data_IF_182262046968
#
_entry.id   IF_182262046968
#
_cell.length_a   1.000
_cell.length_b   1.000
_cell.length_c   1.000
_cell.angle_alpha   90.00
_cell.angle_beta   90.00
_cell.angle_gamma   90.00
#
_symmetry.space_group_name_H-M   'P 1'
#
loop_
_entity.id
_entity.type
_entity.pdbx_description
1 polymer ?
#
# COMPACT_ATOMS: atom_id res chain seq x y z
N UNK A 1 -22.73 -29.03 -15.17
CA UNK A 1 -22.25 -30.06 -16.06
C UNK A 1 -22.49 -31.16 -16.22
N UNK A 2 -22.03 -31.90 -17.03
CA UNK A 2 -22.53 -33.56 -17.49
C UNK A 2 -22.66 -34.63 -16.35
N UNK A 3 -21.67 -34.78 -15.55
CA UNK A 3 -21.95 -35.64 -14.19
C UNK A 3 -23.05 -35.32 -13.74
N UNK A 4 -23.30 -34.00 -13.32
CA UNK A 4 -24.48 -34.09 -12.06
C UNK A 4 -26.03 -34.07 -13.20
N UNK A 5 -25.92 -34.02 -14.59
CA UNK A 5 -27.21 -33.71 -14.60
C UNK A 5 -27.78 -35.73 -14.52
N UNK A 6 -26.66 -36.75 -15.15
CA UNK A 6 -26.76 -37.36 -15.25
C UNK A 6 -27.04 -38.21 -14.26
N UNK A 7 -26.49 -37.83 -12.84
CA UNK A 7 -26.66 -38.41 -11.41
C UNK A 7 -28.35 -37.81 -10.73
N UNK A 8 -28.62 -36.63 -11.19
CA UNK A 8 -29.81 -36.40 -11.07
C UNK A 8 -31.31 -36.58 -12.23
N UNK A 9 -30.81 -36.68 -13.21
CA UNK A 9 -31.74 -37.28 -14.23
C UNK A 9 -31.65 -38.81 -15.08
N UNK A 10 -30.71 -39.27 -14.91
CA UNK A 10 -30.04 -40.29 -15.59
C UNK A 10 -30.20 -39.82 -17.01
N UNK A 11 -30.16 -38.67 -17.50
CA UNK A 11 -30.03 -38.82 -18.80
C UNK A 11 -28.22 -38.63 -19.15
N UNK A 12 -27.87 -39.02 -20.13
CA UNK A 12 -26.63 -39.31 -20.51
C UNK A 12 -26.10 -37.94 -21.68
N UNK A 13 -25.46 -36.74 -21.48
CA UNK A 13 -25.45 -35.67 -22.18
C UNK A 13 -23.75 -35.26 -22.72
N UNK A 14 -23.48 -34.57 -24.03
CA UNK A 14 -22.09 -34.36 -24.09
C UNK A 14 -21.72 -32.89 -23.00
N UNK A 15 -20.38 -32.57 -23.13
CA UNK A 15 -20.92 -31.04 -22.44
C UNK A 15 -20.41 -29.94 -23.56
N UNK A 16 -20.73 -30.34 -24.57
CA UNK A 16 -20.80 -29.33 -26.25
C UNK A 16 -22.66 -29.48 -26.65
N UNK A 17 -23.25 -30.75 -26.40
CA UNK A 17 -24.49 -30.91 -25.99
C UNK A 17 -25.86 -30.04 -25.40
N UNK A 18 -24.37 -30.00 -24.03
CA UNK A 18 -25.14 -29.65 -22.48
C UNK A 18 -25.30 -27.99 -22.36
N UNK A 19 -24.07 -27.37 -23.09
CA UNK A 19 -23.62 -25.54 -23.30
C UNK A 19 -23.00 -25.35 -23.93
N UNK A 20 -22.41 -25.88 -25.45
CA UNK A 20 -21.45 -25.48 -26.05
C UNK A 20 -21.89 -23.77 -26.52
N UNK A 21 -20.77 -23.48 -27.90
CA UNK A 21 -20.93 -22.32 -28.13
C UNK A 21 -22.48 -21.95 -29.12
N UNK A 22 -22.54 -23.31 -29.50
CA UNK A 22 -24.40 -23.31 -30.77
C UNK A 22 -25.12 -23.35 -29.97
N UNK A 23 -25.46 -24.07 -28.58
CA UNK A 23 -26.34 -23.81 -27.97
C UNK A 23 -27.09 -22.44 -27.28
N UNK A 24 -25.81 -21.71 -26.50
CA UNK A 24 -25.75 -20.71 -25.72
C UNK A 24 -26.29 -19.64 -27.46
N UNK A 25 -25.23 -19.73 -28.36
CA UNK A 25 -25.01 -18.26 -29.32
C UNK A 25 -26.73 -18.00 -30.34
N UNK A 26 -27.03 -19.59 -30.59
CA UNK A 26 -28.36 -19.41 -31.33
C UNK A 26 -29.58 -20.28 -30.68
N UNK A 27 -29.61 -20.86 -29.74
CA UNK A 27 -30.98 -21.32 -29.03
C UNK A 27 -31.21 -20.49 -27.73
N UNK A 28 -29.88 -20.20 -26.42
CA UNK A 28 -30.83 -19.94 -25.15
C UNK A 28 -30.19 -18.58 -25.24
N UNK A 29 -29.65 -17.77 -25.72
CA UNK A 29 -29.36 -16.16 -25.56
C UNK A 29 -28.28 -16.44 -24.15
N UNK A 30 -27.57 -17.24 -23.92
CA UNK A 30 -26.88 -16.76 -22.76
C UNK A 30 -25.67 -16.34 -23.18
N UNK A 31 -24.89 -16.39 -24.23
CA UNK A 31 -23.98 -15.52 -25.40
C UNK A 31 -24.13 -14.95 -26.24
N UNK A 32 -23.47 -13.52 -26.13
CA UNK A 32 -23.75 -12.53 -27.19
C UNK A 32 -23.19 -12.86 -28.88
N UNK A 33 -22.34 -13.74 -28.79
CA UNK A 33 -21.16 -13.20 -29.50
C UNK A 33 -20.27 -14.85 -29.80
N UNK A 34 -20.49 -15.45 -31.02
CA UNK A 34 -20.02 -16.75 -31.48
C UNK A 34 -18.52 -16.60 -32.16
N UNK A 35 -17.72 -17.34 -31.83
CA UNK A 35 -16.23 -16.92 -31.93
C UNK A 35 -15.93 -18.59 -32.62
N UNK A 36 -14.48 -18.54 -33.37
CA UNK A 36 -13.99 -19.67 -34.41
C UNK A 36 -13.39 -20.23 -33.50
N UNK A 37 -12.28 -19.85 -32.61
CA UNK A 37 -11.17 -19.68 -31.84
C UNK A 37 -10.62 -18.42 -30.74
N UNK A 38 -10.05 -18.81 -30.07
CA UNK A 38 -9.40 -17.79 -29.24
C UNK A 38 -9.40 -16.86 -29.51
N UNK A 39 -8.12 -16.97 -30.98
CA UNK A 39 -7.76 -15.51 -31.66
C UNK A 39 -9.19 -14.46 -32.32
N UNK A 40 -10.10 -15.11 -32.58
CA UNK A 40 -11.15 -14.54 -32.85
C UNK A 40 -12.02 -13.72 -32.00
N UNK A 41 -12.34 -14.92 -30.90
CA UNK A 41 -12.63 -14.13 -29.32
C UNK A 41 -11.86 -13.16 -28.99
N UNK A 42 -11.13 -12.74 -29.36
CA UNK A 42 -10.11 -11.71 -28.39
C UNK A 42 -10.43 -10.47 -29.54
N UNK A 43 -10.34 -10.60 -31.26
CA UNK A 43 -10.88 -9.42 -31.98
C UNK A 43 -12.29 -9.13 -31.27
N UNK A 44 -12.93 -9.79 -31.28
CA UNK A 44 -14.91 -9.38 -30.78
C UNK A 44 -14.75 -9.11 -29.71
N UNK A 45 -13.61 -9.43 -28.57
CA UNK A 45 -13.52 -8.88 -27.07
C UNK A 45 -13.21 -6.86 -27.37
N UNK A 46 -12.27 -7.00 -28.09
CA UNK A 46 -11.82 -5.95 -28.65
C UNK A 46 -13.13 -4.36 -29.38
N UNK A 47 -13.91 -5.47 -30.18
CA UNK A 47 -14.96 -5.18 -30.64
C UNK A 47 -16.21 -4.12 -29.77
N UNK A 48 -16.20 -5.00 -28.75
CA UNK A 48 -16.94 -4.71 -27.71
C UNK A 48 -16.37 -3.47 -26.86
N UNK A 49 -15.35 -3.26 -26.21
CA UNK A 49 -14.20 -2.54 -25.88
C UNK A 49 -14.22 -1.31 -26.79
N UNK A 50 -14.08 -0.91 -28.01
CA UNK A 50 -14.25 -0.15 -29.00
C UNK A 50 -15.67 0.77 -29.15
N UNK A 51 -16.63 0.12 -28.34
CA UNK A 51 -17.90 0.85 -28.44
C UNK A 51 -18.47 1.13 -26.92
N UNK A 52 -17.89 1.49 -26.51
CA UNK A 52 -18.43 1.68 -25.07
C UNK A 52 -18.43 2.77 -25.04
N UNK A 53 -18.45 3.87 -25.67
CA UNK A 53 -18.22 5.51 -25.27
C UNK A 53 -17.61 6.28 -24.19
N UNK A 54 -16.36 5.21 -24.38
CA UNK A 54 -15.32 5.14 -22.69
C UNK A 54 -15.23 6.86 -22.85
N UNK A 55 -15.43 7.93 -21.78
CA UNK A 55 -14.52 9.41 -21.73
C UNK A 55 -14.26 8.97 -19.58
N UNK A 56 -12.42 9.29 -19.69
CA UNK A 56 -12.28 9.20 -18.43
C UNK A 56 -12.43 10.45 -17.98
N UNK A 57 -12.88 10.27 -16.32
CA UNK A 57 -14.04 11.04 -15.66
C UNK A 57 -12.83 12.37 -14.83
N UNK A 58 -11.76 11.57 -14.25
CA UNK A 58 -10.73 11.87 -13.67
C UNK A 58 -9.96 13.20 -14.33
N UNK A 59 -9.99 14.18 -13.23
CA UNK A 59 -9.55 15.84 -14.10
C UNK A 59 -8.49 16.06 -12.70
N UNK A 60 -7.28 16.36 -13.28
CA UNK A 60 -6.22 16.95 -12.57
C UNK A 60 -5.55 17.93 -13.36
N UNK A 61 -4.63 18.81 -12.58
CA UNK A 61 -3.69 20.03 -13.59
C UNK A 61 -2.64 19.42 -13.82
N UNK A 62 -2.22 18.89 -14.56
CA UNK A 62 -1.09 17.92 -15.16
C UNK A 62 -0.75 18.86 -16.22
N UNK A 63 0.90 19.15 -15.67
CA UNK A 63 1.84 19.42 -16.32
C UNK A 63 2.63 19.10 -17.48
N UNK A 64 3.46 19.12 -18.40
CA UNK A 64 4.67 18.41 -19.24
C UNK A 64 5.83 17.30 -18.62
N UNK A 65 5.39 16.16 -18.60
CA UNK A 65 6.32 15.46 -17.74
C UNK A 65 7.70 16.04 -17.95
N UNK A 66 8.42 15.87 -16.66
CA UNK A 66 10.14 16.22 -16.73
C UNK A 66 10.66 14.70 -16.02
N UNK A 67 11.76 13.91 -16.73
CA UNK A 67 12.41 13.57 -15.93
C UNK A 67 13.11 13.59 -14.67
N UNK A 68 13.47 13.02 -13.61
CA UNK A 68 14.03 13.38 -12.68
C UNK A 68 15.62 13.71 -13.32
N UNK A 69 16.34 14.53 -11.83
CA UNK A 69 17.76 14.80 -12.83
C UNK A 69 18.82 13.67 -12.00
N UNK A 70 18.21 12.97 -11.32
CA UNK A 70 19.14 11.72 -11.14
C UNK A 70 18.42 10.04 -11.64
N UNK A 71 19.70 9.54 -12.04
CA UNK A 71 19.09 8.04 -12.42
C UNK A 71 18.56 6.83 -11.58
N UNK A 72 17.17 6.54 -12.13
CA UNK A 72 16.25 5.70 -11.37
C UNK A 72 17.45 4.11 -10.51
N UNK A 73 18.54 3.44 -11.44
CA UNK A 73 19.17 3.10 -10.70
C UNK A 73 20.28 2.87 -9.85
N UNK A 74 20.38 4.28 -9.59
CA UNK A 74 20.73 4.77 -8.14
C UNK A 74 19.88 4.93 -7.04
N UNK A 75 19.09 4.28 -7.20
CA UNK A 75 17.94 4.18 -5.77
C UNK A 75 18.64 2.70 -5.29
N UNK A 76 18.93 1.68 -6.12
CA UNK A 76 19.78 0.63 -5.89
C UNK A 76 20.83 0.88 -4.23
N UNK A 77 21.65 1.96 -4.87
CA UNK A 77 22.71 2.64 -3.38
C UNK A 77 22.03 3.31 -2.64
N UNK A 78 20.82 4.07 -2.69
CA UNK A 78 20.32 4.88 -1.68
C UNK A 78 20.00 4.29 -0.69
N UNK A 79 19.33 2.85 -0.54
CA UNK A 79 18.94 2.01 0.58
C UNK A 79 19.80 1.43 1.16
N UNK A 80 20.52 1.31 1.98
CA UNK A 80 21.11 0.87 3.08
C UNK A 80 20.86 -0.72 2.68
N UNK A 81 21.99 -1.44 2.95
CA UNK A 81 22.06 -2.74 2.85
C UNK A 81 21.36 -3.67 3.97
N UNK A 82 21.32 -3.04 5.28
CA UNK A 82 20.88 -3.20 6.76
C UNK A 82 19.85 -2.50 6.90
N UNK A 83 19.24 -2.97 6.76
CA UNK A 83 17.45 -2.52 7.08
C UNK A 83 16.97 -1.83 8.56
N UNK A 84 18.12 -1.64 9.71
CA UNK A 84 18.29 -0.57 10.58
C UNK A 84 19.12 0.49 10.51
N UNK A 85 19.47 0.54 9.52
CA UNK A 85 20.32 1.73 8.91
C UNK A 85 19.60 3.11 8.94
N UNK A 86 19.55 4.00 9.21
CA UNK A 86 18.81 5.49 8.93
C UNK A 86 19.54 5.97 7.74
N UNK A 87 18.76 6.62 6.98
CA UNK A 87 18.87 7.17 5.40
C UNK A 87 18.02 8.18 5.31
N UNK A 88 18.50 9.04 4.49
CA UNK A 88 17.00 10.23 4.19
C UNK A 88 16.30 9.72 3.00
N UNK A 89 14.94 9.32 3.35
CA UNK A 89 14.16 9.41 2.25
C UNK A 89 13.88 10.39 1.65
N UNK A 90 14.46 11.80 1.27
CA UNK A 90 14.77 12.63 0.37
C UNK A 90 15.32 12.17 -1.08
N UNK A 91 16.53 11.25 -0.85
CA UNK A 91 17.53 10.61 -1.38
C UNK A 91 16.37 9.72 -2.49
N UNK A 92 15.44 9.06 -2.07
CA UNK A 92 14.83 8.31 -2.70
C UNK A 92 13.90 9.29 -3.59
N UNK A 93 12.77 10.58 -3.33
CA UNK A 93 12.30 11.03 -3.87
C UNK A 93 12.89 11.85 -4.78
N UNK A 94 13.69 12.48 -4.29
CA UNK A 94 14.85 13.00 -5.67
C UNK A 94 14.77 11.89 -7.04
N UNK A 95 14.91 10.94 -7.03
CA UNK A 95 15.16 10.00 -7.74
C UNK A 95 13.63 9.71 -8.60
N UNK A 96 12.18 10.04 -8.19
CA UNK A 96 11.16 9.32 -8.79
C UNK A 96 10.32 10.87 -8.75
N UNK A 97 10.87 11.99 -8.61
CA UNK A 97 9.74 12.76 -9.28
C UNK A 97 10.21 13.67 -10.19
N UNK A 98 9.75 14.38 -10.96
CA UNK A 98 9.82 15.54 -12.25
C UNK A 98 10.47 16.82 -11.54
N UNK A 99 11.91 16.43 -12.49
CA UNK A 99 13.13 17.70 -12.50
C UNK A 99 13.90 17.23 -10.88
N UNK A 100 13.75 16.51 -10.06
CA UNK A 100 13.70 16.27 -8.60
C UNK A 100 13.17 17.22 -7.73
N UNK A 101 12.41 18.26 -8.85
CA UNK A 101 11.45 19.42 -7.15
C UNK A 101 10.81 18.89 -6.45
N UNK A 102 11.17 19.00 -5.22
CA UNK A 102 9.78 19.05 -4.00
C UNK A 102 9.74 19.92 -3.46
N UNK A 103 9.17 20.59 -3.31
CA UNK A 103 8.24 21.27 -2.37
C UNK A 103 7.63 20.99 -0.60
N UNK A 104 8.47 21.22 0.15
CA UNK A 104 8.61 20.02 1.65
C UNK A 104 8.23 21.37 2.26
N UNK A 105 6.74 20.52 2.93
CA UNK A 105 5.52 20.87 3.81
C UNK A 105 6.39 21.00 5.59
N UNK A 106 6.54 22.32 6.28
CA UNK A 106 6.58 21.49 7.50
C UNK A 106 8.59 20.80 7.56
N UNK A 107 8.82 21.27 6.90
CA UNK A 107 10.39 20.64 6.34
C UNK A 107 11.13 20.57 7.71
N UNK A 108 11.09 21.20 9.29
CA UNK A 108 11.60 21.69 10.32
C UNK A 108 10.94 21.13 11.16
N UNK A 109 9.79 20.52 11.22
CA UNK A 109 8.57 20.09 12.39
C UNK A 109 8.37 18.34 12.11
N UNK A 110 8.40 17.64 13.03
CA UNK A 110 8.02 16.43 13.02
C UNK A 110 9.19 15.59 11.70
N UNK A 111 10.23 16.21 11.78
CA UNK A 111 11.07 15.49 10.50
C UNK A 111 11.32 14.29 10.37
N UNK A 112 10.98 13.28 11.06
CA UNK A 112 10.53 11.42 10.72
C UNK A 112 9.79 11.43 9.78
N UNK A 113 8.68 12.55 9.34
CA UNK A 113 8.25 12.05 8.46
C UNK A 113 8.12 13.47 7.29
N UNK A 114 8.57 13.12 6.35
CA UNK A 114 8.42 14.06 5.22
C UNK A 114 7.81 14.06 4.34
N UNK A 115 7.00 14.97 4.35
CA UNK A 115 5.72 15.75 3.66
C UNK A 115 6.17 16.63 2.67
N UNK A 116 6.05 16.65 1.20
CA UNK A 116 5.50 17.67 0.32
C UNK A 116 5.18 17.67 -1.18
N UNK A 117 4.75 18.73 -1.29
CA UNK A 117 4.63 18.44 -2.86
C UNK A 117 5.18 18.05 -4.27
N UNK A 118 4.68 17.70 -5.40
CA UNK A 118 5.65 17.09 -6.37
C UNK A 118 4.93 17.17 -7.57
N UNK A 119 5.28 16.79 -8.55
CA UNK A 119 5.12 16.46 -9.98
C UNK A 119 5.72 14.76 -10.06
N UNK A 120 5.13 13.72 -10.81
CA UNK A 120 5.15 12.77 -11.01
C UNK A 120 4.42 12.11 -12.57
N UNK A 121 5.18 12.50 -13.54
CA UNK A 121 4.99 11.99 -14.82
C UNK A 121 3.97 13.15 -15.15
N UNK A 122 4.06 14.18 -14.68
CA UNK A 122 3.19 15.58 -15.28
C UNK A 122 1.93 15.79 -14.40
N UNK A 123 1.89 14.66 -13.34
CA UNK A 123 0.49 14.44 -12.49
C UNK A 123 0.85 14.71 -11.06
N UNK A 124 0.38 15.80 -10.28
CA UNK A 124 0.10 16.49 -9.09
C UNK A 124 0.42 15.52 -8.38
N UNK A 125 1.29 15.64 -7.19
CA UNK A 125 0.73 14.15 -5.83
C UNK A 125 1.35 15.01 -4.80
N UNK A 126 1.12 14.66 -3.69
CA UNK A 126 1.36 14.53 -2.31
C UNK A 126 1.71 13.55 -1.51
N UNK A 127 3.00 13.75 -1.03
CA UNK A 127 4.05 12.78 -0.81
C UNK A 127 4.16 12.76 0.63
N UNK A 128 3.49 11.64 1.25
CA UNK A 128 4.40 10.85 2.75
C UNK A 128 5.46 10.21 2.64
N UNK A 129 6.40 10.20 3.66
CA UNK A 129 7.71 9.35 3.43
C UNK A 129 8.21 9.21 4.70
N UNK A 130 8.27 7.79 5.52
CA UNK A 130 8.99 7.92 6.32
C UNK A 130 10.79 8.14 6.40
N UNK A 131 11.01 8.75 7.73
CA UNK A 131 12.42 9.08 7.69
C UNK A 131 12.82 8.97 9.14
N UNK A 132 11.98 7.85 9.86
CA UNK A 132 12.04 7.41 10.93
C UNK A 132 11.46 6.84 12.22
N UNK A 133 10.78 7.03 13.39
CA UNK A 133 10.17 6.70 14.12
C UNK A 133 9.16 7.70 14.31
N UNK A 134 8.12 7.39 14.23
CA UNK A 134 6.94 8.52 14.34
C UNK A 134 6.76 8.83 15.86
N UNK A 135 6.42 10.01 15.49
CA UNK A 135 6.52 10.79 16.96
C UNK A 135 4.98 11.77 16.40
N UNK A 136 4.34 12.59 17.45
CA UNK A 136 2.99 13.24 17.82
C UNK A 136 2.97 14.51 16.83
N UNK A 137 4.36 15.07 16.73
CA UNK A 137 4.15 16.06 15.85
C UNK A 137 4.36 15.50 14.33
N UNK A 138 4.74 14.50 14.34
CA UNK A 138 5.10 13.55 13.16
C UNK A 138 3.72 13.62 12.50
N UNK A 139 3.09 13.00 12.98
CA UNK A 139 1.57 12.79 13.04
C UNK A 139 0.24 13.63 12.79
N UNK A 140 0.56 14.75 13.58
CA UNK A 140 -0.06 15.93 13.16
C UNK A 140 0.36 16.93 12.00
N UNK A 141 1.26 16.11 11.11
CA UNK A 141 2.40 17.33 10.34
C UNK A 141 1.53 16.50 9.03
N UNK A 142 1.22 15.00 9.19
CA UNK A 142 0.94 14.33 8.51
C UNK A 142 -0.63 14.04 7.95
N UNK A 143 -1.29 14.61 9.26
CA UNK A 143 -2.81 14.88 8.91
C UNK A 143 -3.08 15.75 8.55
N UNK A 144 -2.32 17.41 9.23
CA UNK A 144 -2.79 18.87 8.28
C UNK A 144 -2.18 18.62 6.63
N UNK A 145 -1.10 17.71 6.45
CA UNK A 145 -0.78 17.94 4.99
C UNK A 145 -1.59 16.89 3.88
N UNK A 146 -2.36 15.71 4.74
CA UNK A 146 -3.48 14.94 4.10
C UNK A 146 -5.06 16.44 3.82
N UNK A 147 -4.98 16.78 4.80
CA UNK A 147 -6.03 17.67 4.61
C UNK A 147 -5.91 18.74 3.60
N UNK A 148 -4.79 19.06 3.24
CA UNK A 148 -4.55 20.52 2.43
C UNK A 148 -4.44 19.47 0.85
N UNK A 149 -3.89 18.14 0.93
CA UNK A 149 -4.01 17.14 -0.56
C UNK A 149 -5.41 16.94 -0.99
N UNK A 150 -6.46 16.70 0.31
CA UNK A 150 -7.54 16.55 -0.10
C UNK A 150 -8.29 17.76 -0.77
N UNK A 151 -8.40 18.84 -0.25
CA UNK A 151 -9.34 19.86 -0.69
C UNK A 151 -8.29 20.35 -1.92
N UNK A 152 -7.49 20.02 -2.29
CA UNK A 152 -6.74 20.44 -3.92
C UNK A 152 -7.13 19.26 -4.59
N UNK A 153 -7.85 18.12 -4.07
CA UNK A 153 -7.88 17.22 -4.90
C UNK A 153 -6.82 15.94 -5.48
N UNK A 154 -5.61 16.36 -4.62
CA UNK A 154 -4.30 15.97 -5.25
C UNK A 154 -4.01 14.34 -4.69
N UNK A 155 -3.52 13.42 -5.38
CA UNK A 155 -3.70 11.81 -4.88
C UNK A 155 -1.91 11.96 -4.12
N UNK A 156 -2.25 11.20 -3.34
CA UNK A 156 -1.37 11.03 -2.22
C UNK A 156 -0.59 10.18 -2.82
N UNK A 157 0.80 9.82 -1.95
CA UNK A 157 1.50 9.35 -2.19
C UNK A 157 2.54 8.58 -1.09
N UNK A 158 2.21 6.90 -0.67
CA UNK A 158 3.05 6.83 0.76
C UNK A 158 3.81 6.05 0.24
N UNK A 159 5.66 6.72 0.79
CA UNK A 159 6.57 5.75 1.09
C UNK A 159 6.79 5.60 2.43
N UNK A 160 6.63 3.70 2.94
CA UNK A 160 6.35 3.34 3.87
C UNK A 160 7.74 2.73 4.38
N UNK A 161 8.76 3.35 5.30
CA UNK A 161 9.50 2.81 5.91
C UNK A 161 9.54 3.21 7.76
N UNK A 162 8.74 2.50 8.08
CA UNK A 162 8.57 2.69 9.41
C UNK A 162 8.32 1.24 9.76
N UNK A 163 9.09 1.22 11.29
CA UNK A 163 9.39 1.02 12.84
C UNK A 163 7.93 1.04 13.83
N UNK A 164 7.15 1.99 13.81
CA UNK A 164 6.37 2.17 14.82
C UNK A 164 6.19 3.78 15.54
N UNK A 165 5.55 3.77 16.04
CA UNK A 165 5.16 4.74 16.93
C UNK A 165 6.43 4.97 18.23
N UNK A 166 6.80 6.02 18.75
CA UNK A 166 7.77 6.35 20.11
C UNK A 166 6.86 5.57 21.12
N UNK A 167 7.86 4.97 21.97
CA UNK A 167 6.88 4.68 23.34
C UNK A 167 7.52 5.29 24.65
N UNK A 168 6.78 5.52 25.39
CA UNK A 168 7.12 5.54 26.89
C UNK A 168 6.12 6.56 27.57
N UNK A 169 6.64 6.66 28.72
CA UNK A 169 5.55 7.16 29.87
C UNK A 169 5.11 8.85 29.44
N UNK A 170 6.22 9.79 28.92
CA UNK A 170 6.21 10.99 28.17
C UNK A 170 5.32 11.17 27.46
N UNK A 171 5.83 9.83 26.24
CA UNK A 171 5.27 10.09 24.88
C UNK A 171 3.54 9.66 24.93
N UNK A 172 3.54 8.82 26.07
CA UNK A 172 1.67 8.20 25.94
C UNK A 172 0.93 9.57 26.76
N UNK A 173 1.71 9.99 27.59
CA UNK A 173 1.02 11.49 28.54
C UNK A 173 0.96 12.63 27.79
N UNK A 174 1.77 12.92 27.00
CA UNK A 174 1.80 13.84 25.41
C UNK A 174 0.60 13.21 24.76
N UNK A 175 0.29 12.67 25.09
CA UNK A 175 -1.07 11.82 23.88
C UNK A 175 -0.92 11.40 22.47
N UNK A 176 0.12 10.87 22.36
CA UNK A 176 0.81 10.11 21.41
C UNK A 176 -0.44 9.53 20.52
N UNK A 177 -0.85 8.43 21.32
CA UNK A 177 -2.29 7.69 20.66
C UNK A 177 -3.39 8.81 19.74
N UNK A 178 -3.98 9.91 20.48
CA UNK A 178 -4.60 10.83 20.04
C UNK A 178 -3.91 11.89 18.97
N UNK A 179 -2.72 11.60 18.69
CA UNK A 179 -2.50 11.99 17.67
C UNK A 179 -1.95 11.22 16.98
N UNK A 180 -1.72 9.36 16.63
CA UNK A 180 -1.63 8.88 16.02
C UNK A 180 -3.05 8.94 15.51
N UNK A 181 -3.90 8.85 16.36
CA UNK A 181 -5.31 8.76 15.22
C UNK A 181 -5.26 9.95 14.53
N UNK A 182 -5.30 11.14 14.87
CA UNK A 182 -5.44 12.29 13.58
C UNK A 182 -5.09 11.62 12.45
N UNK A 183 -3.69 10.82 12.25
CA UNK A 183 -3.11 10.94 10.99
C UNK A 183 -3.87 9.44 10.72
N UNK A 184 -4.40 8.59 11.06
CA UNK A 184 -5.60 7.26 10.95
C UNK A 184 -6.38 8.22 9.97
N UNK A 185 -7.60 9.09 11.19
CA UNK A 185 -8.60 9.27 10.35
C UNK A 185 -8.34 9.58 9.32
N UNK A 186 -7.42 10.93 9.09
CA UNK A 186 -7.11 11.83 7.52
C UNK A 186 -7.21 10.49 6.30
N UNK A 187 -6.26 9.45 6.42
CA UNK A 187 -5.82 8.07 5.66
C UNK A 187 -6.73 7.82 5.35
N UNK A 188 -7.69 7.24 6.53
CA UNK A 188 -8.89 6.30 6.53
C UNK A 188 -10.28 7.86 5.51
N UNK A 189 -10.33 8.13 5.41
CA UNK A 189 -11.12 9.72 5.08
C UNK A 189 -11.28 10.28 3.73
N UNK A 190 -9.70 9.79 3.76
CA UNK A 190 -8.88 10.73 2.38
C UNK A 190 -9.52 9.93 1.13
N UNK A 191 -10.10 10.79 0.06
CA UNK A 191 -11.25 10.43 -1.00
C UNK A 191 -10.37 10.44 -2.14
N UNK A 192 -9.12 10.89 -2.15
CA UNK A 192 -8.41 11.08 -3.33
C UNK A 192 -7.63 10.00 -3.40
N UNK A 193 -7.32 9.72 -4.73
CA UNK A 193 -6.54 8.40 -5.43
C UNK A 193 -5.42 8.18 -4.21
N UNK A 194 -5.26 7.38 -3.89
CA UNK A 194 -4.09 7.12 -2.97
C UNK A 194 -2.85 5.62 -3.08
N UNK A 195 -1.97 5.81 -3.09
CA UNK A 195 -1.14 5.00 -3.86
C UNK A 195 0.10 4.63 -2.47
N UNK A 196 0.24 3.35 -2.31
CA UNK A 196 1.25 2.86 -1.79
C UNK A 196 2.26 2.26 -1.84
N UNK A 197 3.84 2.33 -1.49
CA UNK A 197 5.05 1.73 -1.50
C UNK A 197 5.83 1.61 -0.56
N UNK A 198 5.61 -0.27 -0.19
CA UNK A 198 6.50 -0.67 1.00
C UNK A 198 8.30 -0.39 0.76
N UNK A 199 8.99 1.01 1.15
CA UNK A 199 10.46 0.64 0.58
C UNK A 199 11.78 0.17 1.28
N UNK A 200 10.83 0.05 2.66
CA UNK A 200 11.24 -0.99 3.90
C UNK A 200 10.78 -1.24 4.90
N UNK A 201 10.67 -1.25 6.28
CA UNK A 201 10.05 -1.42 7.05
C UNK A 201 8.60 -0.93 7.14
N UNK A 202 7.30 -1.78 7.34
CA UNK A 202 5.79 -1.84 7.73
C UNK A 202 5.84 -2.46 8.57
N UNK A 203 5.97 -1.98 9.78
CA UNK A 203 5.24 -2.71 11.45
C UNK A 203 3.88 -1.88 12.17
N UNK A 204 3.06 -2.83 12.71
CA UNK A 204 2.51 -2.29 13.75
C UNK A 204 1.87 -1.37 13.02
N UNK A 205 1.14 -0.32 14.27
CA UNK A 205 0.56 1.22 14.31
C UNK A 205 0.86 1.86 13.01
N UNK A 206 2.48 1.62 12.60
CA UNK A 206 2.99 2.67 11.44
C UNK A 206 2.42 2.16 9.93
N UNK A 207 1.99 1.45 9.91
CA UNK A 207 1.37 0.57 8.66
C UNK A 207 -0.36 1.30 8.73
N UNK A 208 -0.57 1.40 9.37
CA UNK A 208 -2.03 1.92 9.56
C UNK A 208 -2.28 4.03 9.23
N UNK A 209 -1.32 4.48 10.18
CA UNK A 209 -1.14 5.30 9.90
C UNK A 209 -0.06 6.09 8.08
N UNK A 210 0.58 4.87 7.73
CA UNK A 210 0.93 5.47 6.34
C UNK A 210 -0.22 4.72 5.01
N UNK A 211 -1.14 4.38 5.07
CA UNK A 211 -2.34 3.99 4.16
C UNK A 211 -1.69 2.32 4.06
N UNK A 212 -1.73 1.56 4.80
CA UNK A 212 -1.45 0.26 4.58
C UNK A 212 -2.66 -0.47 4.11
N UNK A 213 -2.73 -1.76 3.70
CA UNK A 213 -3.60 -2.47 2.96
C UNK A 213 -4.90 -2.47 3.07
N UNK A 214 -5.52 -2.05 4.33
CA UNK A 214 -6.81 -2.23 5.53
C UNK A 214 -7.53 -0.64 4.83
N UNK A 215 -6.24 0.33 4.38
CA UNK A 215 -6.94 1.57 3.76
C UNK A 215 -7.30 1.83 2.28
N UNK A 216 -7.27 0.55 1.62
CA UNK A 216 -7.84 0.76 0.53
C UNK A 216 -7.33 1.93 -0.51
N UNK A 217 -5.75 1.75 -0.64
CA UNK A 217 -4.90 2.35 -1.41
C UNK A 217 -5.24 1.55 -2.90
N UNK A 218 -5.63 2.39 -3.96
CA UNK A 218 -5.53 2.07 -5.20
C UNK A 218 -4.95 1.45 -5.50
N UNK A 219 -3.39 1.21 -5.51
CA UNK A 219 -2.39 0.01 -5.67
C UNK A 219 -1.56 -0.20 -4.21
N UNK A 220 -1.11 -1.05 -4.10
CA UNK A 220 -0.32 -0.89 -2.96
C UNK A 220 1.27 -1.90 -3.48
N UNK A 221 2.58 -1.51 -3.44
CA UNK A 221 3.38 -1.95 -3.73
C UNK A 221 4.14 -2.53 -3.03
N UNK A 222 5.56 -3.81 -3.11
CA UNK A 222 6.56 -4.12 -2.60
C UNK A 222 7.73 -3.94 -2.20
N UNK A 223 8.77 -3.05 -2.41
CA UNK A 223 9.98 -3.68 -3.09
C UNK A 223 10.67 -4.93 -2.28
N UNK A 224 11.84 -5.54 -2.59
CA UNK A 224 11.98 -6.77 -2.72
C UNK A 224 13.06 -6.85 -1.56
N UNK A 225 13.34 -5.41 -0.67
CA UNK A 225 13.80 -5.10 0.34
C UNK A 225 13.07 -4.85 1.62
N UNK A 226 11.91 -4.89 1.08
CA UNK A 226 10.94 -4.56 2.63
C UNK A 226 10.56 -5.76 3.27
N UNK A 227 10.26 -5.29 4.46
CA UNK A 227 9.27 -6.33 5.37
C UNK A 227 8.34 -5.51 5.94
N UNK A 228 7.31 -7.11 6.47
CA UNK A 228 5.62 -6.18 6.94
C UNK A 228 5.45 -7.37 8.29
N UNK A 229 5.20 -7.05 9.60
CA UNK A 229 4.56 -7.89 10.06
C UNK A 229 3.87 -6.76 11.46
N UNK A 230 3.13 -8.15 11.91
CA UNK A 230 2.87 -6.65 13.36
C UNK A 230 3.66 -5.96 14.56
N UNK A 231 4.63 -6.69 14.47
CA UNK A 231 5.76 -6.13 14.96
C UNK A 231 7.11 -6.97 14.61
N UNK A 232 8.49 -6.25 14.73
CA UNK A 232 10.07 -6.69 14.34
C UNK A 232 9.85 -7.85 15.33
N UNK A 233 10.63 -8.89 14.39
CA UNK A 233 10.80 -10.26 15.02
C UNK A 233 11.71 -10.05 15.99
N UNK A 234 12.82 -9.33 16.44
CA UNK A 234 13.55 -9.48 17.71
C UNK A 234 12.59 -8.88 18.63
N UNK A 235 11.53 -7.52 18.43
CA UNK A 235 10.45 -7.20 19.56
C UNK A 235 9.91 -8.21 19.70
N UNK A 236 9.42 -9.27 19.00
CA UNK A 236 8.28 -10.03 19.11
C UNK A 236 9.05 -11.36 19.96
N UNK A 237 9.83 -11.58 19.66
CA UNK A 237 10.88 -12.58 20.50
C UNK A 237 11.37 -12.33 21.89
N UNK A 238 11.52 -10.69 22.21
CA UNK A 238 11.89 -10.37 23.44
C UNK A 238 10.65 -10.00 24.49
N UNK A 239 9.36 -10.10 23.51
CA UNK A 239 8.48 -9.95 24.56
C UNK A 239 7.56 -11.15 25.05
N UNK A 240 7.94 -11.90 23.63
CA UNK A 240 7.56 -13.21 24.52
C UNK A 240 8.26 -13.87 25.69
N UNK A 241 9.72 -13.97 25.36
CA UNK A 241 10.39 -14.16 26.46
C UNK A 241 10.58 -14.16 27.70
N UNK A 242 10.09 -12.40 28.04
CA UNK A 242 9.98 -11.69 28.89
C UNK A 242 8.93 -12.21 29.70
N UNK A 243 7.56 -12.34 28.83
CA UNK A 243 6.30 -12.61 29.40
C UNK A 243 6.30 -14.20 30.10
N UNK A 244 7.14 -15.23 29.54
CA UNK A 244 7.58 -16.38 30.08
C UNK A 244 8.19 -16.44 31.19
N UNK A 245 9.08 -15.94 31.06
CA UNK A 245 10.26 -15.65 32.36
C UNK A 245 9.46 -15.18 33.65
N UNK A 246 8.54 -13.90 33.71
CA UNK A 246 7.51 -13.56 34.57
C UNK A 246 6.50 -14.55 35.06
N UNK A 247 6.26 -15.52 34.40
CA UNK A 247 5.01 -16.33 34.37
C UNK A 247 5.97 -17.63 35.18
N UNK A 248 7.03 -17.79 35.03
CA UNK A 248 8.05 -19.04 35.55
C UNK A 248 8.00 -18.41 36.88
N UNK A 249 8.48 -16.90 36.80
CA UNK A 249 8.80 -16.77 38.26
C UNK A 249 8.01 -16.59 39.24
N UNK A 250 6.59 -16.30 38.65
CA UNK A 250 5.59 -16.24 39.45
C UNK A 250 5.01 -17.42 40.02
N UNK A 251 5.48 -18.65 39.00
CA UNK A 251 5.57 -20.33 39.50
C UNK A 251 6.54 -20.98 40.16
N UNK A 252 7.30 -20.04 40.41
CA UNK A 252 8.68 -20.36 41.35
C UNK A 252 9.43 -21.04 40.73
N UNK A 253 9.58 -20.87 39.09
CA UNK A 253 10.31 -21.41 38.53
C UNK A 253 11.45 -20.78 37.92
N UNK A 254 12.43 -21.18 37.62
CA UNK A 254 13.37 -20.35 36.41
C UNK A 254 13.23 -21.23 34.76
N UNK A 255 13.61 -19.93 33.83
CA UNK A 255 13.51 -20.37 32.72
C UNK A 255 15.49 -20.97 32.24
N UNK A 256 16.14 -22.16 32.09
CA UNK A 256 17.18 -22.09 31.44
C UNK A 256 17.52 -21.01 30.04
N UNK A 257 18.87 -21.39 29.97
CA UNK A 257 19.10 -20.23 29.11
C UNK A 257 19.11 -20.23 27.89
N UNK A 258 18.55 -22.13 27.56
CA UNK A 258 17.67 -22.73 26.28
C UNK A 258 16.86 -22.32 25.67
N UNK A 259 15.92 -21.95 27.08
CA UNK A 259 14.30 -21.24 26.46
C UNK A 259 14.00 -20.37 26.08
N UNK A 260 15.23 -19.16 26.40
CA UNK A 260 15.25 -18.15 26.38
C UNK A 260 15.73 -17.18 24.96
N UNK A 261 16.26 -18.19 24.17
CA UNK A 261 17.22 -18.20 22.83
C UNK A 261 15.68 -17.94 21.59
#
# INVERSE_FOLDING_TARGET
GPPLVKAATGEVVTAEELGGADVHCKTSGVADHYAENDEHALSIARRCVANLNWRKLGQLQTREPRAPLYAADELYGVIPAQAKQPYDVREVIARLVDGSEFDEFKALFGTTLVCGFAHLHGYPIAILANNGILFAEAAQKGAHFIELACQRGIPLLFLQNITGFMVGQKYEAGGIAKHGAKLVTAVACAQVPKFTVLIGGSFGAGNYGMCGRAYDPRFLWMWPNARIAVMGGEQAAGVLAQVKQEQSERAGKSLGDDEVA
#
